data_IF_443878022205
#
_entry.id   IF_443878022205
#
_cell.length_a   1.000
_cell.length_b   1.000
_cell.length_c   1.000
_cell.angle_alpha   90.00
_cell.angle_beta   90.00
_cell.angle_gamma   90.00
#
_symmetry.space_group_name_H-M   'P 1'
#
loop_
_entity.id
_entity.type
_entity.pdbx_description
1 polymer ?
#
# COMPACT_ATOMS: atom_id res chain seq x y z
N UNK A 1 36.35 -23.39 42.00
CA UNK A 1 35.35 -23.88 41.53
C UNK A 1 33.87 -23.27 41.00
N UNK A 2 33.92 -22.27 40.18
CA UNK A 2 32.94 -21.89 39.77
C UNK A 2 32.77 -21.18 38.73
N UNK A 3 34.02 -21.59 37.66
CA UNK A 3 34.39 -21.12 36.29
C UNK A 3 34.15 -21.81 35.12
N UNK A 4 33.34 -23.56 35.32
CA UNK A 4 33.38 -24.40 34.24
C UNK A 4 31.72 -24.77 34.17
N UNK A 5 30.84 -23.75 34.90
CA UNK A 5 29.50 -24.20 34.64
C UNK A 5 28.94 -22.98 33.41
N UNK A 6 29.81 -21.72 33.24
CA UNK A 6 28.96 -20.82 32.45
C UNK A 6 29.43 -20.94 30.73
N UNK A 7 30.35 -21.44 30.50
CA UNK A 7 30.66 -21.50 29.02
C UNK A 7 29.29 -22.75 28.16
N UNK A 8 29.33 -23.78 28.75
CA UNK A 8 28.40 -24.67 27.85
C UNK A 8 26.85 -24.08 27.87
N UNK A 9 26.34 -22.76 28.58
CA UNK A 9 25.11 -22.08 28.72
C UNK A 9 25.35 -21.46 28.06
N UNK A 10 26.57 -20.54 27.84
CA UNK A 10 26.62 -19.33 26.39
C UNK A 10 26.38 -19.82 24.79
N UNK A 11 27.35 -20.93 24.67
CA UNK A 11 27.17 -21.73 23.61
C UNK A 11 25.80 -22.47 23.22
N UNK A 12 25.12 -22.76 24.36
CA UNK A 12 23.80 -23.27 23.96
C UNK A 12 22.84 -22.27 23.69
N UNK A 13 22.69 -20.75 24.34
CA UNK A 13 22.41 -19.34 23.75
C UNK A 13 22.70 -19.13 22.63
N UNK A 14 23.68 -18.99 22.28
CA UNK A 14 24.32 -18.67 21.20
C UNK A 14 23.67 -19.68 19.70
N UNK A 15 24.30 -20.95 20.11
CA UNK A 15 23.16 -21.80 19.09
C UNK A 15 22.00 -21.73 18.82
N UNK A 16 21.11 -21.49 19.74
CA UNK A 16 19.61 -21.09 19.69
C UNK A 16 19.29 -19.79 19.26
N UNK A 17 20.02 -18.87 19.04
CA UNK A 17 20.50 -17.17 18.54
C UNK A 17 20.23 -17.73 16.95
N UNK A 18 21.52 -18.37 16.47
CA UNK A 18 21.85 -18.86 15.04
C UNK A 18 20.40 -19.34 14.55
N UNK A 19 20.12 -20.41 15.38
CA UNK A 19 19.36 -20.84 14.70
C UNK A 19 17.29 -20.35 14.72
N UNK A 20 17.20 -19.04 15.70
CA UNK A 20 16.07 -18.39 15.32
C UNK A 20 16.91 -17.31 13.87
N UNK A 21 17.72 -17.14 13.75
CA UNK A 21 17.70 -16.13 12.67
C UNK A 21 18.27 -16.77 11.60
N UNK A 22 18.32 -18.01 11.26
CA UNK A 22 18.41 -18.89 10.39
C UNK A 22 16.51 -19.09 10.08
N UNK A 23 15.69 -19.37 10.70
CA UNK A 23 14.54 -19.53 10.85
C UNK A 23 13.87 -18.43 10.59
N UNK A 24 14.28 -17.28 10.36
CA UNK A 24 13.73 -16.22 10.26
C UNK A 24 13.74 -15.40 8.84
N UNK A 25 14.92 -16.21 8.19
CA UNK A 25 15.55 -15.80 7.00
C UNK A 25 14.96 -16.70 6.50
N UNK A 26 14.49 -18.04 6.45
CA UNK A 26 13.93 -19.12 5.57
C UNK A 26 12.61 -18.98 5.42
N UNK A 27 11.96 -18.25 6.53
CA UNK A 27 10.78 -17.63 6.31
C UNK A 27 10.42 -16.07 5.81
N UNK A 28 11.02 -15.61 5.87
CA UNK A 28 11.16 -14.33 5.15
C UNK A 28 10.87 -14.91 3.31
N UNK A 29 12.28 -15.95 3.22
CA UNK A 29 12.49 -15.97 1.65
C UNK A 29 11.29 -17.01 0.98
N UNK A 30 10.92 -18.12 1.79
CA UNK A 30 9.65 -18.78 1.89
C UNK A 30 8.74 -18.04 1.44
N UNK A 31 8.28 -16.97 2.09
CA UNK A 31 7.27 -15.86 2.23
C UNK A 31 7.23 -15.65 0.83
N UNK A 32 8.25 -14.56 0.72
CA UNK A 32 8.55 -13.71 -0.26
C UNK A 32 8.64 -14.45 -2.21
N UNK A 33 8.99 -15.63 -2.04
CA UNK A 33 8.63 -16.39 -2.95
C UNK A 33 6.92 -17.00 -3.47
N UNK A 34 6.32 -16.78 -2.26
CA UNK A 34 4.85 -17.15 -2.55
C UNK A 34 3.93 -16.04 -2.71
N UNK A 35 4.49 -15.22 -2.71
CA UNK A 35 4.28 -13.02 -2.59
C UNK A 35 4.72 -12.60 -3.75
N UNK A 36 5.47 -12.51 -5.07
CA UNK A 36 6.11 -11.99 -6.05
C UNK A 36 5.98 -10.75 -5.96
N UNK A 37 4.84 -9.75 -5.76
CA UNK A 37 4.91 -8.69 -5.76
C UNK A 37 5.16 -8.14 -4.21
N UNK A 38 5.08 -8.46 -3.10
CA UNK A 38 5.35 -7.85 -1.92
C UNK A 38 6.40 -7.25 -1.78
N UNK A 39 6.98 -6.08 -1.60
CA UNK A 39 8.42 -5.66 -0.78
C UNK A 39 8.50 -5.94 0.26
N UNK A 40 8.18 -6.43 0.98
CA UNK A 40 8.93 -7.88 2.39
C UNK A 40 7.11 -8.19 2.77
N UNK A 41 7.54 -8.73 4.05
CA UNK A 41 6.65 -9.45 5.01
C UNK A 41 6.22 -8.59 5.50
N UNK A 42 4.80 -8.67 5.97
CA UNK A 42 4.08 -7.85 7.63
C UNK A 42 4.84 -8.47 8.82
N UNK A 43 5.48 -7.33 9.65
CA UNK A 43 6.15 -7.93 10.71
C UNK A 43 5.33 -8.73 11.55
N UNK A 44 3.58 -8.29 11.78
CA UNK A 44 2.71 -9.12 12.49
C UNK A 44 2.48 -10.67 11.99
N UNK A 45 3.24 -10.73 10.60
CA UNK A 45 2.59 -11.75 9.98
C UNK A 45 3.69 -12.80 10.32
N UNK A 46 4.86 -12.24 10.13
CA UNK A 46 6.62 -12.65 10.78
C UNK A 46 6.32 -13.61 12.01
N UNK A 47 5.69 -12.54 12.99
CA UNK A 47 5.95 -12.96 14.34
C UNK A 47 5.04 -14.08 14.54
N UNK A 48 4.06 -13.86 13.99
CA UNK A 48 2.65 -15.05 14.28
C UNK A 48 3.25 -16.00 13.87
N UNK A 49 4.16 -16.67 12.52
CA UNK A 49 4.59 -17.90 11.91
C UNK A 49 5.45 -18.41 12.86
N UNK A 50 6.57 -17.44 13.19
CA UNK A 50 7.52 -18.19 14.41
C UNK A 50 7.20 -18.29 15.25
N UNK A 51 6.65 -17.34 16.06
CA UNK A 51 6.43 -17.87 17.59
C UNK A 51 5.03 -19.18 17.74
N UNK A 52 3.94 -19.19 16.39
CA UNK A 52 3.73 -19.86 16.29
C UNK A 52 2.25 -19.98 17.38
N UNK A 53 1.73 -18.39 17.77
CA UNK A 53 1.07 -17.88 18.80
C UNK A 53 1.61 -17.69 20.09
N UNK A 54 2.54 -18.36 20.66
CA UNK A 54 3.40 -17.93 21.27
C UNK A 54 4.17 -16.57 21.98
N UNK A 55 3.46 -15.31 22.70
CA UNK A 55 3.54 -14.40 22.86
C UNK A 55 4.63 -14.44 23.42
N UNK A 56 5.64 -15.26 24.44
CA UNK A 56 7.09 -15.51 25.02
C UNK A 56 8.02 -15.19 24.22
N UNK A 57 7.66 -15.77 23.22
CA UNK A 57 8.79 -15.55 21.67
C UNK A 57 9.03 -14.52 21.36
N UNK A 58 8.07 -13.88 21.15
CA UNK A 58 8.28 -12.25 20.45
C UNK A 58 9.16 -11.29 20.81
N UNK A 59 9.23 -11.52 22.57
CA UNK A 59 10.92 -10.90 22.82
C UNK A 59 12.07 -11.44 21.82
N UNK A 60 11.92 -12.53 21.63
CA UNK A 60 13.22 -12.79 21.32
C UNK A 60 13.53 -13.29 20.08
N UNK A 61 12.18 -12.83 18.97
CA UNK A 61 12.28 -12.55 18.10
C UNK A 61 12.56 -10.73 17.38
N UNK A 62 11.90 -10.16 18.28
CA UNK A 62 12.60 -8.66 18.34
C UNK A 62 13.63 -8.39 18.31
N UNK A 63 14.48 -8.75 19.34
CA UNK A 63 15.90 -8.82 19.57
C UNK A 63 16.19 -9.54 18.15
N UNK A 64 16.42 -10.56 18.11
CA UNK A 64 16.95 -10.96 16.91
C UNK A 64 17.19 -10.19 15.62
N UNK A 65 15.91 -9.63 15.00
CA UNK A 65 15.21 -9.13 14.00
C UNK A 65 16.61 -7.92 14.51
N UNK A 66 16.75 -6.72 15.63
CA UNK A 66 17.73 -6.10 15.97
C UNK A 66 18.98 -5.86 15.05
N UNK A 67 19.21 -7.62 15.66
CA UNK A 67 20.64 -7.90 15.69
C UNK A 67 20.61 -7.86 13.82
N UNK A 68 20.09 -8.75 13.37
CA UNK A 68 19.61 -9.03 11.54
C UNK A 68 19.72 -7.78 10.95
N UNK A 69 19.05 -6.43 11.51
CA UNK A 69 18.84 -5.26 10.94
C UNK A 69 20.29 -4.84 11.16
N UNK A 70 20.71 -4.81 12.45
CA UNK A 70 22.11 -4.01 12.56
C UNK A 70 22.92 -4.85 11.66
N UNK A 71 23.34 -5.99 11.18
CA UNK A 71 24.57 -6.92 10.36
C UNK A 71 24.07 -6.52 8.59
N UNK A 72 22.95 -6.15 8.90
CA UNK A 72 22.70 -5.64 7.42
C UNK A 72 22.12 -6.85 6.80
N UNK A 73 21.53 -7.85 7.24
CA UNK A 73 20.84 -9.00 6.74
C UNK A 73 19.33 -8.55 6.23
N UNK A 74 18.63 -8.10 7.12
CA UNK A 74 17.38 -7.70 6.90
C UNK A 74 16.90 -5.76 6.66
N UNK A 75 16.21 -5.34 5.84
CA UNK A 75 15.60 -4.38 5.95
C UNK A 75 14.06 -4.06 6.25
N UNK A 76 13.69 -3.30 7.04
CA UNK A 76 12.90 -2.93 7.49
C UNK A 76 12.17 -1.90 7.04
N UNK A 77 10.98 -1.64 5.97
CA UNK A 77 10.45 -0.90 5.44
C UNK A 77 9.30 -0.20 6.24
N UNK A 78 9.17 1.07 6.38
CA UNK A 78 7.62 1.62 6.91
C UNK A 78 6.67 2.61 6.12
N UNK A 79 5.67 1.20 5.98
CA UNK A 79 4.61 2.11 4.78
C UNK A 79 3.49 2.43 5.81
N UNK A 80 3.55 3.77 5.16
CA UNK A 80 2.80 5.17 6.26
C UNK A 80 1.16 4.60 5.15
N UNK A 81 0.10 3.84 5.92
CA UNK A 81 -1.13 4.15 5.48
C UNK A 81 -2.11 5.42 5.80
N UNK A 82 -3.15 5.42 5.52
CA UNK A 82 -3.79 6.99 6.14
C UNK A 82 -4.32 7.38 7.40
N UNK A 83 -4.48 5.91 7.58
CA UNK A 83 -4.42 5.06 9.13
C UNK A 83 -3.89 4.76 10.22
N UNK A 84 -2.90 4.40 9.56
CA UNK A 84 -2.12 3.43 10.34
C UNK A 84 -0.45 3.32 9.50
N UNK A 85 0.45 2.50 10.23
CA UNK A 85 1.91 2.44 9.42
C UNK A 85 1.98 1.02 9.81
N UNK A 86 2.31 0.19 8.38
CA UNK A 86 2.43 -1.07 8.60
C UNK A 86 4.41 -1.37 8.38
N UNK A 87 4.51 -2.21 9.24
CA UNK A 87 5.96 -2.56 8.85
C UNK A 87 6.12 -3.80 8.23
N UNK A 88 6.89 -3.65 7.48
CA UNK A 88 7.79 -4.83 6.50
C UNK A 88 8.88 -5.13 6.62
N UNK A 89 9.27 -6.71 6.79
CA UNK A 89 10.63 -6.86 6.83
C UNK A 89 11.18 -7.91 5.57
N UNK A 90 12.31 -7.66 4.89
CA UNK A 90 12.23 -8.05 4.10
C UNK A 90 14.40 -8.42 3.96
N UNK A 91 14.89 -9.50 3.49
CA UNK A 91 16.06 -9.59 3.13
C UNK A 91 17.10 -8.31 2.53
N UNK A 92 18.21 -7.55 2.89
CA UNK A 92 18.74 -6.78 2.44
C UNK A 92 18.72 -6.65 1.24
N UNK A 93 18.71 -5.68 0.37
CA UNK A 93 18.46 -5.23 -1.02
C UNK A 93 17.44 -5.95 -1.65
N UNK A 94 16.15 -6.43 -1.01
CA UNK A 94 15.49 -7.60 -2.04
C UNK A 94 14.55 -6.31 -2.77
N UNK A 95 14.31 -6.66 -4.30
CA UNK A 95 13.42 -5.82 -4.72
C UNK A 95 12.44 -6.60 -5.12
N UNK A 96 11.24 -6.24 -5.25
CA UNK A 96 10.31 -6.72 -6.19
C UNK A 96 10.56 -6.79 -7.74
N UNK A 97 10.53 -8.21 -7.99
CA UNK A 97 10.82 -8.15 -9.76
C UNK A 97 9.73 -7.49 -10.83
N UNK A 98 10.06 -6.46 -11.20
CA UNK A 98 8.87 -6.12 -12.05
C UNK A 98 8.73 -7.33 -13.82
N UNK A 99 7.31 -7.36 -13.35
CA UNK A 99 6.31 -8.79 -14.15
C UNK A 99 6.26 -8.08 -15.40
N UNK A 100 5.72 -8.69 -16.23
CA UNK A 100 4.97 -8.29 -17.87
C UNK A 100 3.54 -8.18 -17.29
N UNK A 101 2.99 -8.42 -16.55
CA UNK A 101 1.76 -7.82 -16.04
C UNK A 101 1.85 -6.69 -15.05
N UNK A 102 2.63 -6.07 -14.37
CA UNK A 102 3.22 -4.92 -13.47
C UNK A 102 3.45 -4.14 -14.74
N UNK A 103 4.21 -4.31 -15.58
CA UNK A 103 4.35 -3.11 -16.81
C UNK A 103 3.02 -3.34 -17.63
N UNK A 104 1.74 -4.02 -18.01
CA UNK A 104 0.89 -3.92 -18.62
C UNK A 104 0.17 -3.48 -18.22
N UNK A 105 -0.49 -3.39 -16.69
CA UNK A 105 -1.08 -2.49 -15.49
C UNK A 105 -0.87 -0.75 -15.59
N UNK A 106 0.69 -0.83 -15.35
CA UNK A 106 1.15 0.82 -15.73
C UNK A 106 0.94 1.39 -16.93
N UNK A 107 0.72 0.65 -18.08
CA UNK A 107 0.43 0.68 -19.82
C UNK A 107 -1.40 1.33 -19.51
N UNK A 108 -2.24 -0.03 -19.28
CA UNK A 108 -2.97 0.60 -18.99
C UNK A 108 -3.60 2.02 -18.35
N UNK A 109 -3.06 1.88 -16.78
CA UNK A 109 -3.57 3.36 -16.25
C UNK A 109 -2.79 4.83 -17.43
N UNK A 110 -1.42 4.41 -17.87
CA UNK A 110 -0.64 5.61 -18.39
C UNK A 110 -1.91 5.84 -20.01
N UNK A 111 -2.59 4.98 -20.79
CA UNK A 111 -3.09 4.99 -21.31
C UNK A 111 -4.64 5.81 -21.41
N UNK A 112 -5.09 5.82 -19.94
CA UNK A 112 -5.86 6.11 -19.54
C UNK A 112 -6.07 7.96 -19.17
N UNK A 113 -4.79 8.28 -19.00
CA UNK A 113 -4.37 9.93 -19.05
C UNK A 113 -4.26 10.43 -20.14
N UNK A 114 -5.37 11.55 -19.78
CA UNK A 114 -5.52 12.55 -20.65
C UNK A 114 -5.11 13.84 -19.71
N UNK A 115 -4.22 14.73 -19.82
CA UNK A 115 -4.04 15.42 -19.18
C UNK A 115 -4.62 16.28 -18.65
N UNK A 116 -6.12 16.72 -18.88
CA UNK A 116 -7.03 17.18 -18.63
C UNK A 116 -8.08 16.40 -17.62
N UNK A 117 -8.40 15.25 -18.45
CA UNK A 117 -9.15 14.73 -17.59
C UNK A 117 -9.15 13.27 -16.32
N UNK A 118 -10.10 13.71 -15.07
CA UNK A 118 -9.71 12.15 -14.19
C UNK A 118 -10.66 11.54 -14.92
N UNK A 119 -10.09 9.81 -14.09
CA UNK A 119 -10.08 8.55 -14.73
C UNK A 119 -10.47 7.61 -14.03
N UNK A 120 -10.84 7.07 -13.38
CA UNK A 120 -11.47 6.26 -12.09
C UNK A 120 -11.22 4.27 -12.98
N UNK A 121 -10.67 3.50 -12.53
CA UNK A 121 -10.75 2.25 -13.21
C UNK A 121 -11.28 1.35 -11.49
N UNK A 122 -12.15 0.48 -12.50
CA UNK A 122 -12.37 -0.34 -11.18
C UNK A 122 -12.04 -1.64 -11.47
N UNK A 123 -12.33 -2.72 -10.73
CA UNK A 123 -11.62 -4.20 -10.76
C UNK A 123 -12.47 -4.65 -11.56
N UNK A 124 -13.34 -5.12 -11.75
CA UNK A 124 -14.21 -5.46 -13.18
C UNK A 124 -13.25 -4.73 -14.42
N UNK A 125 -13.43 -3.81 -14.42
CA UNK A 125 -12.55 -3.58 -16.06
C UNK A 125 -11.11 -3.35 -15.88
N UNK A 126 -9.91 -3.18 -14.83
CA UNK A 126 -8.92 -3.35 -15.15
C UNK A 126 -9.16 -5.72 -15.08
N UNK A 127 -9.82 -6.28 -15.17
CA UNK A 127 -9.99 -8.11 -15.04
C UNK A 127 -10.00 -7.81 -16.85
N UNK A 128 -11.28 -7.14 -16.93
CA UNK A 128 -11.24 -7.46 -18.54
C UNK A 128 -10.08 -7.05 -19.50
N UNK A 129 -9.29 -5.64 -19.01
CA UNK A 129 -8.34 -5.29 -20.02
C UNK A 129 -6.98 -6.40 -20.07
N UNK A 130 -6.77 -7.05 -18.71
CA UNK A 130 -6.17 -8.00 -18.62
C UNK A 130 -6.79 -9.44 -19.49
N UNK A 131 -7.79 -9.59 -19.73
CA UNK A 131 -8.02 -10.84 -20.20
C UNK A 131 -8.10 -10.57 -21.88
N UNK A 132 -8.45 -9.38 -22.36
CA UNK A 132 -7.75 -9.20 -23.51
C UNK A 132 -6.66 -8.95 -24.48
N UNK A 133 -5.90 -8.69 -23.19
CA UNK A 133 -4.16 -9.19 -23.74
C UNK A 133 -3.95 -10.21 -23.72
N UNK A 134 -4.70 -11.23 -23.02
CA UNK A 134 -4.61 -12.77 -22.62
C UNK A 134 -4.59 -13.55 -24.19
N UNK A 135 -5.74 -13.27 -24.96
CA UNK A 135 -6.11 -13.60 -26.38
C UNK A 135 -4.91 -13.16 -27.32
N UNK A 136 -4.16 -12.37 -26.96
CA UNK A 136 -3.23 -11.86 -27.81
C UNK A 136 -1.62 -12.81 -27.94
N UNK A 137 -1.34 -13.48 -26.28
CA UNK A 137 -0.27 -14.55 -26.46
C UNK A 137 -0.73 -15.12 -25.73
N UNK A 138 -0.48 -16.46 -25.84
CA UNK A 138 -0.26 -17.78 -25.37
C UNK A 138 -0.23 -18.08 -23.62
N UNK A 139 1.01 -17.57 -23.00
CA UNK A 139 1.55 -17.50 -21.46
C UNK A 139 1.81 -16.14 -20.71
N UNK A 140 1.30 -15.22 -20.66
CA UNK A 140 1.31 -14.48 -19.99
C UNK A 140 0.07 -14.07 -19.31
N UNK A 141 -0.36 -13.95 -18.14
CA UNK A 141 -1.81 -13.00 -18.05
C UNK A 141 -1.59 -13.68 -16.04
N UNK A 142 -2.22 -13.14 -15.77
CA UNK A 142 -2.94 -12.86 -14.17
C UNK A 142 -3.56 -14.41 -14.17
N UNK A 143 -3.10 -15.13 -13.13
CA UNK A 143 -3.59 -16.35 -13.09
C UNK A 143 -4.88 -16.75 -12.47
N UNK A 144 -4.88 -15.25 -11.01
CA UNK A 144 -5.80 -15.45 -11.06
C UNK A 144 -6.69 -13.94 -9.81
N UNK A 145 -8.09 -13.87 -9.21
CA UNK A 145 -8.13 -12.74 -8.88
C UNK A 145 -7.19 -11.68 -7.75
N UNK A 146 -6.51 -12.89 -6.99
CA UNK A 146 -5.40 -12.95 -5.85
C UNK A 146 -4.52 -12.58 -6.46
N UNK A 147 -3.95 -12.81 -7.50
CA UNK A 147 -2.36 -12.20 -8.20
C UNK A 147 -2.73 -10.77 -8.89
N UNK A 148 -3.96 -10.19 -9.20
CA UNK A 148 -4.37 -9.03 -9.74
C UNK A 148 -4.35 -8.04 -8.33
N UNK A 149 -5.02 -8.64 -7.57
CA UNK A 149 -5.01 -7.81 -6.30
C UNK A 149 -3.72 -7.61 -5.40
N UNK A 150 -2.93 -8.84 -5.77
CA UNK A 150 -1.21 -8.11 -4.88
C UNK A 150 -0.42 -7.68 -6.11
N UNK A 151 -1.04 -7.29 -7.16
CA UNK A 151 0.08 -6.17 -8.13
C UNK A 151 -0.84 -4.68 -7.62
N UNK A 152 -2.35 -4.39 -7.60
CA UNK A 152 -2.66 -3.32 -7.48
C UNK A 152 -2.04 -2.95 -6.02
N UNK A 153 -1.96 -3.43 -5.41
CA UNK A 153 -1.66 -3.66 -3.39
C UNK A 153 0.05 -3.04 -3.44
N UNK A 154 0.61 -3.68 -4.94
CA UNK A 154 1.92 -3.52 -4.95
C UNK A 154 2.45 -2.09 -5.21
N UNK A 155 1.30 -1.67 -6.41
CA UNK A 155 1.52 -0.50 -7.11
C UNK A 155 1.13 0.59 -5.97
N UNK A 156 -0.18 0.46 -5.21
CA UNK A 156 -0.19 1.02 -4.14
C UNK A 156 0.66 1.56 -3.34
N UNK A 157 1.95 0.41 -2.66
CA UNK A 157 2.86 0.42 -2.11
C UNK A 157 3.41 1.30 -2.26
N UNK A 158 3.97 1.39 -3.92
CA UNK A 158 5.25 2.29 -4.94
C UNK A 158 4.30 3.94 -5.03
N UNK A 159 3.13 4.28 -4.82
CA UNK A 159 2.68 5.30 -4.99
C UNK A 159 2.08 5.50 -6.50
N UNK A 160 2.01 4.33 -6.85
CA UNK A 160 1.48 4.71 -8.45
C UNK A 160 0.27 5.04 -8.58
N UNK A 161 -0.60 4.16 -7.78
CA UNK A 161 -2.42 4.42 -8.36
C UNK A 161 -2.41 4.31 -6.35
N UNK A 162 -3.75 4.66 -6.54
CA UNK A 162 -4.29 5.02 -5.46
C UNK A 162 -6.08 4.29 -5.28
N UNK A 163 -6.47 3.21 -4.39
CA UNK A 163 -7.83 3.07 -4.26
C UNK A 163 -8.59 4.37 -3.91
N UNK A 164 -9.44 5.08 -4.34
CA UNK A 164 -10.64 6.19 -4.30
C UNK A 164 -11.71 5.61 -3.36
N UNK A 165 -12.33 4.68 -4.08
CA UNK A 165 -13.86 3.75 -3.23
C UNK A 165 -13.09 2.21 -3.23
N UNK A 166 -13.99 0.80 -2.67
CA UNK A 166 -14.25 -0.08 -2.61
C UNK A 166 -13.56 -0.40 -4.02
N UNK A 167 -12.24 -1.03 -4.55
CA UNK A 167 -12.26 -1.47 -5.77
C UNK A 167 -11.85 -1.21 -7.31
N UNK A 168 -12.10 0.58 -7.09
CA UNK A 168 -11.66 1.74 -7.80
C UNK A 168 -10.72 2.74 -7.59
N UNK A 169 -9.89 2.24 -8.75
CA UNK A 169 -8.63 2.91 -8.73
C UNK A 169 -8.58 4.09 -9.73
N UNK A 170 -7.57 5.04 -9.26
CA UNK A 170 -6.60 6.02 -10.53
C UNK A 170 -5.32 6.09 -9.69
N UNK A 171 -4.61 6.85 -10.44
CA UNK A 171 -3.18 7.23 -10.67
C UNK A 171 -3.01 8.49 -9.28
N UNK A 172 -2.06 7.96 -8.49
CA UNK A 172 -1.90 9.12 -7.69
C UNK A 172 -1.50 10.78 -7.68
N UNK A 173 -1.36 10.50 -9.11
CA UNK A 173 -1.14 12.29 -9.70
C UNK A 173 -2.53 13.23 -9.74
N UNK A 174 -3.35 12.29 -10.12
CA UNK A 174 -4.90 12.35 -10.38
C UNK A 174 -5.44 12.44 -8.77
N UNK A 175 -5.40 11.45 -7.78
CA UNK A 175 -5.51 12.03 -6.44
C UNK A 175 -5.01 13.32 -6.31
N UNK A 176 -3.56 13.41 -6.79
CA UNK A 176 -3.02 14.86 -5.78
C UNK A 176 -3.78 16.39 -6.29
N UNK A 177 -3.37 16.24 -8.52
CA UNK A 177 -4.90 17.26 -8.95
C UNK A 177 -6.09 17.11 -8.27
N UNK A 178 -6.70 16.31 -7.62
CA UNK A 178 -8.15 16.32 -7.17
C UNK A 178 -8.14 17.11 -5.61
N UNK A 179 -7.22 16.89 -4.89
CA UNK A 179 -7.25 17.16 -3.25
C UNK A 179 -6.29 19.23 -3.49
N UNK A 180 -5.69 19.55 -4.96
CA UNK A 180 -5.33 20.74 -4.89
C UNK A 180 -6.74 21.65 -5.78
N UNK A 181 -7.64 20.99 -6.63
CA UNK A 181 -8.44 21.60 -6.85
C UNK A 181 -9.47 22.05 -5.85
N UNK A 182 -9.66 20.68 -4.99
CA UNK A 182 -10.60 20.15 -4.58
C UNK A 182 -10.39 21.82 -3.09
N UNK A 183 -9.19 21.82 -2.73
CA UNK A 183 -8.31 22.95 -1.73
C UNK A 183 -9.11 23.90 -2.65
N UNK A 184 -8.46 24.55 -3.79
CA UNK A 184 -9.02 25.51 -4.19
C UNK A 184 -10.28 26.10 -4.55
N UNK A 185 -10.99 25.01 -4.56
CA UNK A 185 -12.45 25.22 -4.51
C UNK A 185 -13.27 25.94 -2.86
N UNK A 186 -12.58 25.12 -2.21
CA UNK A 186 -13.04 25.16 -0.50
C UNK A 186 -12.20 26.79 -0.09
N UNK A 187 -11.39 27.05 -0.98
CA UNK A 187 -10.80 28.52 -0.29
C UNK A 187 -11.54 29.54 -0.88
N UNK A 188 -12.16 29.33 -2.11
CA UNK A 188 -12.82 30.71 -2.54
C UNK A 188 -14.39 29.95 -2.08
N UNK A 189 -15.06 28.95 -1.93
CA UNK A 189 -16.25 28.79 -1.30
C UNK A 189 -16.57 27.90 -0.38
N UNK A 190 -16.90 28.58 0.89
CA UNK A 190 -17.30 27.22 2.15
C UNK A 190 -17.75 26.08 1.37
N UNK A 191 -18.62 26.01 0.78
CA UNK A 191 -19.41 25.08 0.27
C UNK A 191 -18.95 24.71 -1.34
N UNK A 192 -18.66 23.06 -1.83
CA UNK A 192 -18.67 22.89 -2.87
C UNK A 192 -19.47 21.99 -3.11
N UNK A 193 -20.36 22.09 -4.62
CA UNK A 193 -21.33 21.11 -4.83
C UNK A 193 -20.85 20.04 -6.01
N UNK A 194 -21.86 19.01 -5.97
CA UNK A 194 -21.46 18.06 -7.18
C UNK A 194 -21.37 18.53 -8.70
N UNK A 195 -22.19 19.66 -8.76
CA UNK A 195 -22.25 20.42 -10.02
C UNK A 195 -20.99 21.28 -10.62
N UNK A 196 -20.44 22.02 -9.32
CA UNK A 196 -19.63 22.63 -9.12
C UNK A 196 -17.87 21.50 -9.96
N UNK A 197 -17.95 20.56 -9.18
CA UNK A 197 -16.88 19.32 -8.89
C UNK A 197 -16.78 18.53 -10.79
N UNK A 198 -18.25 18.91 -10.95
CA UNK A 198 -18.38 18.01 -12.75
C UNK A 198 -17.77 19.19 -13.22
N UNK A 199 -18.01 20.22 -13.29
CA UNK A 199 -17.51 21.35 -14.31
C UNK A 199 -15.85 21.37 -14.00
N UNK A 200 -15.46 21.71 -12.68
CA UNK A 200 -14.04 21.98 -12.88
C UNK A 200 -13.40 20.98 -13.13
N UNK A 201 -13.73 19.72 -13.31
CA UNK A 201 -13.17 18.26 -13.72
C UNK A 201 -13.45 17.64 -15.07
N UNK A 202 -14.31 18.78 -15.24
CA UNK A 202 -15.03 18.31 -17.25
C UNK A 202 -14.77 16.86 -16.81
N UNK A 203 -16.31 15.96 -16.14
CA UNK A 203 -15.57 14.72 -15.58
C UNK A 203 -17.82 14.78 -15.62
N UNK A 204 -17.93 13.17 -15.61
CA UNK A 204 -19.18 12.72 -15.29
C UNK A 204 -19.55 12.75 -13.78
N UNK A 205 -21.07 12.59 -13.84
CA UNK A 205 -21.61 13.00 -12.82
C UNK A 205 -21.58 11.60 -11.60
N UNK A 206 -20.78 10.46 -12.13
CA UNK A 206 -20.37 9.06 -11.57
C UNK A 206 -19.10 10.02 -11.06
N UNK A 207 -18.53 10.36 -11.64
CA UNK A 207 -16.91 10.29 -11.56
C UNK A 207 -16.77 11.26 -10.23
N UNK A 208 -17.75 12.42 -10.61
CA UNK A 208 -17.56 13.63 -9.29
C UNK A 208 -18.53 13.16 -7.77
N UNK A 209 -19.05 12.01 -7.99
CA UNK A 209 -19.25 11.53 -6.91
C UNK A 209 -18.06 10.39 -6.24
N UNK A 210 -17.06 10.16 -7.20
CA UNK A 210 -16.06 9.36 -6.96
C UNK A 210 -15.13 10.52 -6.30
N UNK A 211 -15.23 11.32 -6.42
CA UNK A 211 -14.28 12.25 -6.15
C UNK A 211 -14.55 13.20 -4.74
N UNK A 212 -15.95 12.88 -4.55
CA UNK A 212 -16.18 13.50 -2.66
C UNK A 212 -16.23 12.18 -2.38
N UNK A 213 -16.62 10.76 -2.81
CA UNK A 213 -16.32 9.94 -1.78
C UNK A 213 -14.69 9.50 -1.40
N UNK A 214 -14.20 9.78 -2.43
CA UNK A 214 -12.59 9.99 -2.12
C UNK A 214 -12.11 10.72 -0.93
N UNK A 215 -12.68 11.83 -1.45
CA UNK A 215 -12.00 13.23 -0.34
C UNK A 215 -12.67 13.16 1.27
N UNK A 216 -14.34 12.87 0.87
CA UNK A 216 -15.00 12.37 2.23
C UNK A 216 -13.89 10.84 2.98
N UNK A 217 -13.65 10.24 2.74
CA UNK A 217 -12.66 9.13 3.12
C UNK A 217 -11.46 9.47 3.58
N UNK A 218 -10.64 10.58 2.64
CA UNK A 218 -9.88 10.80 3.99
C UNK A 218 -9.36 12.15 4.40
N UNK A 219 -11.10 12.63 4.79
CA UNK A 219 -11.30 13.42 5.82
C UNK A 219 -10.91 15.08 5.50
N UNK A 220 -10.79 14.88 3.86
CA UNK A 220 -10.67 16.04 3.19
C UNK A 220 -11.57 17.03 3.16
N UNK A 221 -12.96 16.53 3.16
CA UNK A 221 -14.19 16.80 2.57
C UNK A 221 -15.34 16.44 3.77
N UNK A 222 -16.34 16.94 4.21
CA UNK A 222 -16.99 16.40 4.86
C UNK A 222 -18.65 16.96 4.46
N UNK A 223 -19.75 15.81 4.43
CA UNK A 223 -20.51 16.43 4.14
C UNK A 223 -21.74 17.32 5.12
N UNK A 224 -22.02 18.35 4.42
CA UNK A 224 -23.04 19.90 4.79
C UNK A 224 -24.56 19.27 4.53
N UNK A 225 -25.50 18.71 5.22
CA UNK A 225 -26.72 18.53 4.69
C UNK A 225 -27.58 17.77 3.74
N UNK A 226 -27.39 18.37 2.38
CA UNK A 226 -27.76 17.25 1.20
C UNK A 226 -26.29 16.43 0.81
N UNK A 227 -26.70 15.22 0.12
CA UNK A 227 -25.87 14.66 -0.11
C UNK A 227 -24.66 15.01 -1.65
N UNK A 228 -25.18 16.23 -2.17
CA UNK A 228 -24.53 16.79 -3.05
C UNK A 228 -23.76 18.03 -2.63
N UNK A 229 -23.28 18.39 -1.44
CA UNK A 229 -22.76 19.27 -1.02
C UNK A 229 -21.51 18.86 0.23
N UNK A 230 -20.58 19.37 -0.11
CA UNK A 230 -19.16 19.10 0.68
C UNK A 230 -18.74 20.84 1.64
N UNK A 231 -17.86 20.77 2.94
CA UNK A 231 -17.30 21.88 3.23
C UNK A 231 -15.65 21.21 3.57
N UNK A 232 -15.12 21.58 4.05
CA UNK A 232 -13.44 21.71 4.40
C UNK A 232 -13.70 20.83 5.67
N UNK A 233 -13.20 19.25 5.41
CA UNK A 233 -13.11 18.28 5.63
C UNK A 233 -11.89 18.65 7.18
N UNK A 234 -11.86 18.01 8.65
CA UNK A 234 -10.42 18.25 9.47
C UNK A 234 -8.95 18.27 8.66
N UNK A 235 -8.68 17.54 7.98
CA UNK A 235 -7.32 17.31 7.56
C UNK A 235 -7.50 18.64 6.47
N UNK A 236 -8.15 18.83 5.69
CA UNK A 236 -7.92 20.24 5.05
C UNK A 236 -8.05 21.57 5.76
N UNK A 237 -9.41 21.46 6.95
CA UNK A 237 -9.06 22.81 7.77
C UNK A 237 -6.99 22.76 8.63
N UNK A 238 -6.49 21.09 9.03
CA UNK A 238 -5.39 21.22 10.07
C UNK A 238 -4.11 21.75 8.61
N UNK A 239 -4.12 21.69 7.31
CA UNK A 239 -3.06 21.84 6.29
C UNK A 239 -3.55 23.27 6.14
N UNK A 240 -4.50 23.97 6.18
CA UNK A 240 -4.69 25.47 5.73
C UNK A 240 -4.47 26.08 7.39
N UNK A 241 -4.22 26.17 8.36
CA UNK A 241 -3.48 26.48 9.63
C UNK A 241 -2.14 26.06 9.21
N UNK A 242 -1.86 24.94 9.14
CA UNK A 242 -0.23 24.70 9.28
C UNK A 242 0.67 25.56 7.80
N UNK A 243 -0.08 26.06 7.03
CA UNK A 243 0.16 27.00 5.55
C UNK A 243 0.44 28.50 6.01
N UNK A 244 -0.13 28.60 7.07
CA UNK A 244 -0.13 30.35 7.16
C UNK A 244 1.40 30.41 8.37
#
# INVERSE_FOLDING_TARGET
>A
NKCSKEIPDQEKSLQEQISLEKRIMDELESWLSAHPYRRGMPKTVLFNQISKGKKEQNREIQKCLVLLEEHGNVGCIRLQQENSSIELISPEGYKVKETEEVSKLREIFASQSDENKVFFLNKVELETFFESARKTKKKSGIQSQDELMEILNYMQEENEITEVCESVYTTTEITFKIRTEVSRMLSVSKVITLSQVKEVFQTSRKNARLIFEYTDRIRFTAKEGAQTERLAGNKLQREQIRGK
#
